data_IF_141080542527
#
_entry.id   IF_141080542527
#
_cell.length_a   1.000
_cell.length_b   1.000
_cell.length_c   1.000
_cell.angle_alpha   90.00
_cell.angle_beta   90.00
_cell.angle_gamma   90.00
#
_symmetry.space_group_name_H-M   'P 1'
#
loop_
_entity.id
_entity.type
_entity.pdbx_description
1 polymer ?
#
# COMPACT_ATOMS: atom_id res chain seq x y z
N UNK A 1 14.31 -45.60 -4.98
CA UNK A 1 15.89 -46.40 -6.35
C UNK A 1 15.67 -45.71 -6.81
N UNK A 2 17.41 -45.61 -6.37
CA UNK A 2 18.12 -45.02 -7.66
C UNK A 2 18.93 -45.88 -9.21
N UNK A 3 18.23 -45.68 -9.94
CA UNK A 3 17.96 -46.34 -11.30
C UNK A 3 19.75 -46.09 -12.01
N UNK A 4 20.71 -47.10 -11.45
CA UNK A 4 21.86 -47.10 -12.36
C UNK A 4 21.22 -47.68 -13.35
N UNK A 5 21.44 -46.77 -14.99
CA UNK A 5 21.66 -47.51 -16.72
C UNK A 5 23.50 -47.55 -16.17
N UNK A 6 23.51 -48.96 -16.77
CA UNK A 6 24.37 -49.25 -17.55
C UNK A 6 24.09 -49.40 -18.80
N UNK A 7 24.65 -48.28 -19.92
CA UNK A 7 24.60 -48.51 -20.93
C UNK A 7 25.44 -49.73 -21.81
N UNK A 8 25.12 -50.89 -21.88
CA UNK A 8 25.71 -51.81 -22.88
C UNK A 8 26.16 -51.03 -23.85
N UNK A 9 27.38 -50.79 -24.44
CA UNK A 9 28.15 -50.75 -26.25
C UNK A 9 27.85 -51.75 -26.72
N UNK A 10 26.96 -52.28 -27.22
CA UNK A 10 26.80 -53.03 -28.42
C UNK A 10 27.58 -52.86 -29.67
N UNK A 11 29.05 -52.70 -29.26
CA UNK A 11 29.98 -52.96 -30.40
C UNK A 11 29.69 -54.36 -31.44
N UNK A 12 29.00 -54.10 -32.51
CA UNK A 12 28.98 -54.79 -33.27
C UNK A 12 29.09 -54.45 -34.49
N UNK A 13 30.64 -53.82 -34.57
CA UNK A 13 31.25 -53.41 -36.21
C UNK A 13 31.14 -54.78 -37.17
N UNK A 14 30.11 -55.50 -37.89
CA UNK A 14 30.02 -56.32 -39.22
C UNK A 14 29.60 -54.70 -40.31
N UNK A 15 30.60 -55.19 -41.11
CA UNK A 15 30.58 -53.71 -42.26
C UNK A 15 29.63 -54.59 -43.53
N UNK A 16 29.00 -53.81 -44.10
CA UNK A 16 28.09 -53.43 -44.50
C UNK A 16 27.12 -52.26 -45.17
N UNK A 17 26.83 -51.40 -45.93
CA UNK A 17 26.73 -49.84 -46.00
C UNK A 17 27.11 -48.90 -45.30
N UNK A 18 27.15 -47.64 -45.38
CA UNK A 18 26.74 -46.22 -45.03
C UNK A 18 25.39 -46.20 -45.13
N UNK A 19 24.95 -46.83 -43.69
CA UNK A 19 23.47 -45.87 -43.87
C UNK A 19 23.40 -44.64 -42.50
N UNK A 20 22.61 -44.03 -42.83
CA UNK A 20 22.30 -43.25 -41.80
C UNK A 20 22.03 -43.67 -40.28
N UNK A 21 22.78 -43.55 -39.28
CA UNK A 21 22.18 -44.69 -38.03
C UNK A 21 21.54 -43.35 -36.92
N UNK A 22 20.62 -43.81 -36.34
CA UNK A 22 19.42 -42.88 -35.74
C UNK A 22 19.67 -43.12 -33.84
N UNK A 23 19.47 -42.40 -33.26
CA UNK A 23 19.10 -42.09 -31.79
C UNK A 23 18.10 -42.06 -31.34
N UNK A 24 17.41 -43.30 -30.85
CA UNK A 24 15.39 -42.88 -30.63
C UNK A 24 15.47 -42.95 -28.87
N UNK A 25 14.80 -41.92 -28.29
CA UNK A 25 14.63 -41.62 -26.87
C UNK A 25 13.22 -42.12 -26.59
N UNK A 26 12.99 -43.39 -26.27
CA UNK A 26 11.61 -43.42 -25.90
C UNK A 26 11.00 -42.97 -24.42
N UNK A 27 10.08 -42.04 -24.24
CA UNK A 27 9.66 -41.68 -23.02
C UNK A 27 8.35 -42.66 -22.43
N UNK A 28 8.34 -42.24 -21.31
CA UNK A 28 7.57 -42.93 -20.70
C UNK A 28 5.89 -42.97 -20.71
N UNK A 29 5.68 -41.66 -21.26
CA UNK A 29 4.27 -41.42 -22.03
C UNK A 29 4.32 -42.12 -23.61
N UNK A 30 4.89 -43.03 -23.88
CA UNK A 30 4.64 -43.59 -25.04
C UNK A 30 5.40 -42.73 -26.38
N UNK A 31 5.25 -41.26 -26.22
CA UNK A 31 6.29 -40.30 -27.18
C UNK A 31 7.74 -41.05 -27.04
N UNK A 32 8.38 -40.66 -28.96
CA UNK A 32 9.86 -40.95 -28.76
C UNK A 32 10.10 -39.82 -29.55
N UNK A 33 11.54 -39.61 -29.15
CA UNK A 33 12.42 -38.61 -30.23
C UNK A 33 13.53 -39.16 -30.78
N UNK A 34 13.52 -39.49 -32.35
CA UNK A 34 14.66 -39.67 -33.05
C UNK A 34 15.75 -38.45 -33.28
N UNK A 35 16.70 -38.46 -33.10
CA UNK A 35 17.95 -37.69 -33.87
C UNK A 35 18.93 -38.75 -34.76
N UNK A 36 19.10 -37.76 -35.78
CA UNK A 36 20.55 -38.65 -36.60
C UNK A 36 21.97 -38.35 -36.03
N UNK A 37 22.63 -39.66 -36.02
CA UNK A 37 23.85 -39.74 -35.60
C UNK A 37 24.68 -37.99 -35.76
N UNK A 38 24.49 -37.78 -36.44
CA UNK A 38 25.19 -36.76 -37.20
C UNK A 38 25.08 -35.46 -36.36
N UNK A 39 23.52 -35.25 -35.96
CA UNK A 39 23.34 -34.19 -35.47
C UNK A 39 24.05 -34.35 -33.90
N UNK A 40 24.30 -35.08 -33.46
CA UNK A 40 24.33 -35.14 -31.83
C UNK A 40 25.92 -34.80 -31.61
N UNK A 41 26.71 -33.60 -30.79
CA UNK A 41 27.63 -33.46 -30.13
C UNK A 41 28.12 -33.49 -29.01
N UNK A 42 26.69 -34.23 -28.13
CA UNK A 42 26.70 -34.71 -26.68
C UNK A 42 25.62 -34.50 -25.93
N UNK A 43 25.63 -35.64 -25.28
CA UNK A 43 24.19 -36.11 -24.27
C UNK A 43 25.12 -35.82 -22.85
N UNK A 44 23.86 -34.64 -22.43
CA UNK A 44 24.12 -34.80 -20.99
C UNK A 44 23.19 -34.67 -19.94
N UNK A 45 23.37 -35.48 -18.77
CA UNK A 45 21.45 -35.70 -17.98
C UNK A 45 21.87 -34.50 -16.87
N UNK A 46 20.99 -33.77 -16.67
CA UNK A 46 20.74 -32.68 -15.01
C UNK A 46 19.90 -33.25 -14.10
N UNK A 47 19.95 -32.93 -13.16
CA UNK A 47 19.09 -33.12 -11.75
C UNK A 47 17.62 -32.88 -11.90
N UNK A 48 17.15 -33.59 -11.60
CA UNK A 48 15.46 -33.26 -12.24
C UNK A 48 14.99 -32.03 -11.07
N UNK A 49 14.52 -31.05 -11.24
CA UNK A 49 13.89 -29.71 -10.76
C UNK A 49 12.74 -30.49 -9.73
N UNK A 50 12.81 -30.27 -8.41
CA UNK A 50 11.64 -31.03 -7.49
C UNK A 50 10.46 -30.19 -7.71
N UNK A 51 9.63 -30.28 -7.58
CA UNK A 51 8.01 -29.98 -8.17
C UNK A 51 7.78 -29.17 -7.18
N UNK A 52 8.00 -27.80 -7.42
CA UNK A 52 7.01 -26.98 -6.81
C UNK A 52 5.73 -26.64 -6.50
N UNK A 53 4.88 -27.31 -5.28
CA UNK A 53 3.95 -27.23 -4.78
C UNK A 53 3.04 -26.24 -4.38
N UNK A 54 2.34 -25.22 -4.80
CA UNK A 54 1.75 -24.17 -4.16
C UNK A 54 0.44 -25.01 -3.09
N UNK A 55 0.95 -24.36 -2.11
CA UNK A 55 0.24 -24.82 -0.93
C UNK A 55 -1.35 -24.16 -0.87
N UNK A 56 -1.14 -22.63 -0.65
CA UNK A 56 -2.18 -21.98 -0.47
C UNK A 56 -1.67 -20.07 -1.63
N UNK A 57 -2.48 -19.90 -1.66
CA UNK A 57 -2.20 -18.08 -2.23
C UNK A 57 -2.88 -17.13 -1.62
N UNK A 58 -2.71 -16.14 -1.04
CA UNK A 58 -3.85 -15.32 -0.11
C UNK A 58 -3.51 -13.79 -0.83
N UNK A 59 -4.61 -13.09 -0.57
CA UNK A 59 -4.82 -11.41 -1.55
C UNK A 59 -4.33 -11.07 0.01
N UNK A 60 -4.02 -9.66 0.36
CA UNK A 60 -3.88 -9.03 1.44
C UNK A 60 -3.49 -7.50 0.93
N UNK A 61 -3.58 -6.63 2.41
CA UNK A 61 -2.71 -5.61 1.75
C UNK A 61 -1.60 -4.79 2.84
N UNK A 62 -0.99 -3.56 2.34
CA UNK A 62 0.41 -3.48 2.95
C UNK A 62 -0.22 -2.47 3.34
N UNK A 63 0.94 -2.58 4.89
CA UNK A 63 1.26 -1.57 5.17
C UNK A 63 3.18 -1.64 5.80
N UNK A 64 3.71 -0.39 4.94
CA UNK A 64 5.59 -0.17 5.13
C UNK A 64 5.78 0.82 6.08
N UNK A 65 6.94 0.47 6.40
CA UNK A 65 7.39 1.51 7.25
C UNK A 65 9.03 1.58 6.80
N UNK A 66 9.66 2.94 6.69
CA UNK A 66 11.38 3.19 7.00
C UNK A 66 11.43 3.67 7.94
N UNK A 67 12.73 4.53 7.99
CA UNK A 67 13.40 5.80 8.04
C UNK A 67 12.68 7.12 8.27
N UNK A 68 11.62 7.01 6.88
CA UNK A 68 11.33 8.25 6.66
C UNK A 68 9.86 8.18 6.50
N UNK A 69 9.13 7.48 6.65
CA UNK A 69 7.34 7.17 7.24
C UNK A 69 7.59 5.64 8.04
N UNK A 70 6.38 6.01 8.94
CA UNK A 70 5.83 4.27 9.60
C UNK A 70 4.24 4.38 8.96
N UNK A 71 4.10 3.05 9.37
CA UNK A 71 2.64 1.96 8.69
C UNK A 71 2.01 2.88 7.50
N UNK A 72 2.68 3.41 6.55
CA UNK A 72 1.92 3.66 5.57
C UNK A 72 1.54 2.91 4.72
N UNK A 73 -0.08 3.00 4.64
CA UNK A 73 -0.79 1.70 3.50
C UNK A 73 -0.79 1.98 2.04
N UNK A 74 0.09 1.10 1.62
CA UNK A 74 -0.10 0.82 0.04
C UNK A 74 -0.58 0.13 -1.04
N UNK A 75 -2.00 -0.42 -0.70
CA UNK A 75 -2.56 -0.89 -1.11
C UNK A 75 -3.73 -2.58 -1.02
N UNK A 76 -4.61 -3.36 -1.93
CA UNK A 76 -5.22 -4.49 -1.31
C UNK A 76 -4.48 -5.48 -2.43
N UNK A 77 -3.93 -5.09 -3.01
CA UNK A 77 -3.05 -5.71 -4.20
C UNK A 77 -2.17 -7.15 -4.24
N UNK A 78 -1.39 -7.02 -2.91
CA UNK A 78 -0.57 -7.53 -2.45
C UNK A 78 -0.88 -9.16 -2.25
N UNK A 79 0.43 -9.87 -2.95
CA UNK A 79 -0.20 -11.65 -2.69
C UNK A 79 1.30 -12.07 -1.55
N UNK A 80 0.57 -13.16 -1.22
CA UNK A 80 1.51 -14.45 -0.27
C UNK A 80 1.16 -15.42 -0.73
N UNK A 81 2.22 -16.11 -1.35
CA UNK A 81 1.85 -17.41 -1.63
C UNK A 81 2.82 -18.52 -0.88
N UNK A 82 2.11 -19.69 -0.49
CA UNK A 82 3.27 -20.56 0.54
C UNK A 82 2.71 -21.55 -0.41
N UNK A 83 4.31 -22.44 -0.15
CA UNK A 83 4.80 -23.30 -1.78
C UNK A 83 5.63 -24.41 -1.07
N UNK A 84 5.74 -25.26 -1.25
CA UNK A 84 6.58 -26.76 -0.66
C UNK A 84 7.49 -27.39 -1.97
N UNK A 85 8.95 -27.42 -1.56
CA UNK A 85 9.57 -28.17 -2.59
C UNK A 85 10.57 -28.85 -1.81
N UNK A 86 10.17 -30.27 -1.89
CA UNK A 86 10.49 -31.65 -1.18
C UNK A 86 10.24 -31.41 0.41
N UNK A 87 10.82 -31.35 1.47
CA UNK A 87 10.66 -30.93 2.43
C UNK A 87 10.46 -29.65 3.07
N UNK A 88 11.13 -28.53 2.40
CA UNK A 88 11.63 -27.14 2.69
C UNK A 88 10.15 -26.49 2.14
N UNK A 89 9.55 -25.68 2.87
CA UNK A 89 8.77 -24.62 2.89
C UNK A 89 9.53 -22.76 2.25
N UNK A 90 8.19 -22.29 1.20
CA UNK A 90 8.91 -21.55 0.91
C UNK A 90 7.28 -20.24 0.77
N UNK A 91 8.18 -19.27 1.00
CA UNK A 91 6.98 -18.27 1.12
C UNK A 91 7.56 -17.70 -0.12
N UNK A 92 6.61 -16.96 -1.24
CA UNK A 92 6.32 -16.56 -2.29
C UNK A 92 5.88 -14.40 -1.75
N UNK A 93 6.59 -13.12 -1.80
CA UNK A 93 5.85 -12.43 -1.52
C UNK A 93 5.28 -11.77 -3.09
N UNK A 94 4.80 -10.93 -3.58
CA UNK A 94 4.51 -10.37 -4.38
C UNK A 94 3.46 -9.16 -4.20
N UNK A 95 3.98 -7.67 -4.86
CA UNK A 95 3.43 -6.85 -4.91
C UNK A 95 4.12 -5.88 -6.11
N UNK A 96 2.84 -5.01 -6.95
CA UNK A 96 3.95 -4.05 -7.99
C UNK A 96 4.85 -2.95 -7.92
N UNK A 97 4.37 -2.73 -6.52
CA UNK A 97 5.43 -1.30 -5.93
C UNK A 97 6.28 -1.64 -5.10
N UNK A 98 6.06 -2.41 -4.37
CA UNK A 98 6.90 -3.26 -3.28
C UNK A 98 7.94 -4.20 -3.93
N UNK A 99 7.41 -4.92 -4.59
CA UNK A 99 8.32 -6.14 -5.54
C UNK A 99 7.87 -7.37 -5.11
N UNK A 100 8.75 -8.44 -5.44
CA UNK A 100 8.91 -9.69 -5.25
C UNK A 100 9.64 -10.20 -4.57
N UNK A 101 9.23 -10.85 -3.78
CA UNK A 101 10.47 -12.11 -2.67
C UNK A 101 10.14 -13.62 -2.43
N UNK A 102 11.09 -14.10 -2.38
CA UNK A 102 11.29 -15.47 -2.20
C UNK A 102 12.43 -15.61 -1.05
N UNK A 103 11.36 -16.83 0.17
CA UNK A 103 11.85 -16.76 1.16
C UNK A 103 11.65 -18.16 1.78
N UNK A 104 13.04 -18.35 1.88
CA UNK A 104 13.15 -20.34 2.94
C UNK A 104 12.33 -20.57 3.93
N UNK A 105 11.21 -20.79 4.72
CA UNK A 105 10.57 -20.41 5.89
C UNK A 105 10.66 -21.74 6.67
N UNK A 106 10.38 -21.74 7.95
CA UNK A 106 9.73 -22.73 9.03
C UNK A 106 9.04 -21.65 9.43
N UNK A 107 7.54 -22.68 10.40
CA UNK A 107 6.22 -22.68 10.42
C UNK A 107 6.90 -23.40 11.62
N UNK A 108 6.30 -22.83 12.88
CA UNK A 108 5.94 -23.17 14.33
C UNK A 108 4.55 -22.60 14.64
N UNK A 109 3.61 -23.47 15.29
CA UNK A 109 2.62 -22.58 15.91
C UNK A 109 2.19 -21.78 15.31
N UNK A 110 1.46 -21.42 14.36
CA UNK A 110 1.11 -20.75 12.99
C UNK A 110 1.94 -19.34 13.42
N UNK A 111 3.02 -19.48 13.45
CA UNK A 111 4.22 -18.58 13.27
C UNK A 111 5.10 -18.77 11.98
N UNK A 112 5.64 -18.28 11.10
CA UNK A 112 6.61 -18.13 10.27
C UNK A 112 7.92 -17.90 10.79
N UNK A 113 8.91 -18.03 10.03
CA UNK A 113 9.91 -16.82 10.25
C UNK A 113 11.26 -17.79 8.99
N UNK A 114 12.19 -16.86 8.29
CA UNK A 114 12.66 -17.23 6.88
C UNK A 114 13.69 -16.30 6.80
N UNK A 115 14.34 -16.42 5.37
CA UNK A 115 15.32 -15.50 5.14
C UNK A 115 15.31 -15.86 4.11
N UNK A 116 15.18 -14.61 2.89
CA UNK A 116 15.46 -14.83 1.25
C UNK A 116 15.65 -13.46 0.67
N UNK A 117 15.35 -13.47 -0.57
CA UNK A 117 15.57 -11.99 -1.03
C UNK A 117 14.63 -11.63 -2.02
N UNK A 118 14.48 -10.28 -1.78
CA UNK A 118 13.48 -9.57 -2.55
C UNK A 118 13.78 -8.16 -3.62
N UNK A 119 13.25 -8.44 -4.42
CA UNK A 119 13.49 -7.68 -5.97
C UNK A 119 12.34 -6.36 -5.83
N UNK A 120 13.04 -5.16 -5.53
CA UNK A 120 12.22 -4.10 -5.51
C UNK A 120 12.38 -3.19 -6.56
N UNK A 121 11.41 -2.92 -7.24
CA UNK A 121 11.56 -1.47 -8.04
C UNK A 121 11.80 -0.54 -8.15
N UNK A 122 12.72 0.36 -8.63
CA UNK A 122 13.42 1.61 -8.66
C UNK A 122 12.21 2.64 -8.49
N UNK A 123 11.64 3.57 -7.71
CA UNK A 123 10.73 4.62 -8.10
C UNK A 123 11.33 5.65 -8.81
N UNK A 124 12.15 5.78 -8.74
CA UNK A 124 12.86 6.86 -9.85
C UNK A 124 13.29 6.62 -10.69
N UNK A 125 13.46 5.37 -11.53
CA UNK A 125 14.17 4.74 -12.73
C UNK A 125 15.22 4.38 -12.42
N UNK A 126 15.81 3.12 -13.15
CA UNK A 126 17.09 2.47 -12.99
C UNK A 126 16.87 0.68 -12.64
N UNK A 127 15.44 0.27 -13.40
CA UNK A 127 15.07 -1.20 -13.10
C UNK A 127 15.16 -1.71 -12.00
N UNK A 128 15.01 -2.76 -11.48
CA UNK A 128 14.78 -3.83 -10.24
C UNK A 128 16.04 -3.79 -9.24
N UNK A 129 16.19 -3.71 -8.19
CA UNK A 129 17.33 -4.02 -7.28
C UNK A 129 16.81 -4.80 -6.26
N UNK A 130 17.83 -6.30 -5.99
CA UNK A 130 17.44 -7.33 -5.39
C UNK A 130 18.46 -6.66 -4.02
N UNK A 131 17.51 -6.99 -3.00
CA UNK A 131 18.23 -7.17 -1.64
C UNK A 131 17.60 -7.92 -0.49
N UNK A 132 19.14 -8.59 0.19
CA UNK A 132 18.49 -9.75 1.06
C UNK A 132 17.75 -9.31 2.07
N UNK A 133 16.79 -10.04 2.85
CA UNK A 133 15.55 -9.50 3.66
C UNK A 133 15.43 -11.06 4.55
N UNK A 134 14.67 -10.74 5.50
CA UNK A 134 14.21 -11.79 6.39
C UNK A 134 12.34 -11.79 6.50
N UNK A 135 11.88 -12.70 6.47
CA UNK A 135 10.65 -12.94 6.52
C UNK A 135 10.04 -13.20 8.39
N UNK A 136 9.04 -12.73 8.58
CA UNK A 136 8.07 -13.38 9.76
C UNK A 136 6.98 -13.02 10.67
N UNK A 137 6.68 -13.52 11.84
CA UNK A 137 5.18 -12.85 11.79
C UNK A 137 4.52 -14.42 11.98
N UNK A 138 3.37 -13.77 11.95
CA UNK A 138 1.86 -14.53 12.22
C UNK A 138 1.36 -15.14 10.63
N UNK A 139 0.71 -16.04 10.55
CA UNK A 139 0.56 -16.48 9.22
C UNK A 139 -0.56 -15.34 8.78
N UNK A 140 -1.38 -14.63 9.47
CA UNK A 140 -2.29 -13.75 9.27
C UNK A 140 -1.95 -12.26 9.01
N UNK A 141 -0.56 -11.78 9.14
CA UNK A 141 0.51 -10.75 9.40
C UNK A 141 1.90 -11.15 9.46
N UNK A 142 2.39 -11.00 8.25
CA UNK A 142 3.95 -11.06 7.50
C UNK A 142 4.86 -9.91 7.61
N UNK A 143 5.99 -9.66 8.35
CA UNK A 143 6.57 -8.31 8.29
C UNK A 143 8.12 -9.02 7.45
N UNK A 144 8.01 -8.48 6.25
CA UNK A 144 9.44 -8.48 5.29
C UNK A 144 10.71 -7.71 6.21
N UNK A 145 11.56 -7.58 6.77
CA UNK A 145 12.36 -6.97 6.91
C UNK A 145 13.73 -6.52 6.02
N UNK A 146 13.92 -5.72 5.48
CA UNK A 146 14.73 -5.04 4.26
C UNK A 146 15.73 -4.56 4.87
N UNK A 147 17.46 -4.32 5.77
CA UNK A 147 18.06 -3.40 6.44
C UNK A 147 18.45 -2.63 5.09
N UNK A 148 19.05 -3.19 4.23
CA UNK A 148 19.22 -2.58 2.65
C UNK A 148 18.82 -1.46 2.44
N UNK A 149 17.28 -2.02 2.02
CA UNK A 149 16.63 -0.31 1.74
C UNK A 149 15.96 0.71 2.39
N UNK A 150 15.89 1.74 2.13
CA UNK A 150 15.73 3.08 2.44
C UNK A 150 16.18 3.26 4.11
N UNK A 151 17.34 2.99 4.52
CA UNK A 151 17.57 2.82 6.07
C UNK A 151 17.18 2.04 6.77
N UNK A 152 16.17 0.83 6.40
CA UNK A 152 15.78 -0.36 7.13
C UNK A 152 14.22 0.02 6.71
N UNK A 153 13.89 -0.67 6.52
CA UNK A 153 12.43 -0.84 5.34
C UNK A 153 11.94 -2.27 5.69
N UNK A 154 10.63 -1.80 6.46
CA UNK A 154 9.76 -2.80 6.83
C UNK A 154 8.36 -3.24 6.24
N UNK A 155 7.95 -4.21 5.14
CA UNK A 155 6.83 -4.15 4.38
C UNK A 155 6.10 -5.43 5.27
N UNK A 156 5.01 -4.96 5.92
CA UNK A 156 4.44 -5.69 6.16
C UNK A 156 2.60 -6.05 5.72
N UNK A 157 2.87 -7.24 5.48
CA UNK A 157 1.60 -8.01 4.95
C UNK A 157 0.80 -8.25 5.75
N UNK A 158 -1.00 -7.85 5.39
CA UNK A 158 -1.91 -8.36 6.17
C UNK A 158 -3.11 -8.97 5.57
N UNK A 159 -3.48 -10.09 6.64
CA UNK A 159 -4.37 -11.08 5.26
C UNK A 159 -5.83 -10.43 5.33
N UNK A 160 -6.65 -10.18 4.80
CA UNK A 160 -8.09 -9.22 4.48
C UNK A 160 -8.21 -8.15 4.11
N UNK A 161 -9.06 -7.48 3.86
CA UNK A 161 -9.39 -6.16 4.08
C UNK A 161 -8.80 -5.52 4.65
N UNK A 162 -7.96 -4.37 3.65
CA UNK A 162 -8.21 -2.82 4.19
C UNK A 162 -8.79 -2.30 5.53
N UNK A 163 -8.72 -1.77 6.52
CA UNK A 163 -9.57 -0.63 7.27
C UNK A 163 -9.84 0.48 6.75
N UNK A 164 -11.21 1.08 6.52
CA UNK A 164 -11.16 1.92 5.52
C UNK A 164 -10.22 3.18 6.86
N UNK A 165 -10.20 3.04 7.98
CA UNK A 165 -9.18 4.55 8.41
C UNK A 165 -7.83 4.68 7.61
N UNK A 166 -7.72 3.28 7.67
CA UNK A 166 -5.69 3.05 6.72
C UNK A 166 -5.76 3.60 5.42
N UNK A 167 -6.69 3.22 4.61
CA UNK A 167 -7.17 3.83 3.38
C UNK A 167 -7.21 5.18 3.04
N UNK A 168 -7.39 6.11 3.75
CA UNK A 168 -8.11 7.44 3.87
C UNK A 168 -6.77 8.41 4.90
N UNK A 169 -6.08 7.56 5.42
CA UNK A 169 -4.71 8.18 6.27
C UNK A 169 -3.90 8.63 4.96
N UNK A 170 -3.24 9.73 5.54
CA UNK A 170 -2.22 10.61 4.52
C UNK A 170 -2.44 12.15 4.47
N UNK A 171 -1.60 12.75 3.89
CA UNK A 171 -1.06 14.00 3.61
C UNK A 171 -1.88 14.14 2.58
N UNK A 172 -2.40 15.19 2.58
CA UNK A 172 -3.70 15.58 1.09
C UNK A 172 -3.13 17.47 1.19
N UNK A 173 -3.34 17.68 -0.24
CA UNK A 173 -3.06 18.68 -0.80
C UNK A 173 -3.78 18.99 -1.28
N UNK A 174 -4.67 20.04 -1.51
CA UNK A 174 -5.94 20.70 -2.08
C UNK A 174 -6.57 22.04 -1.94
N UNK A 175 -7.31 22.29 -2.10
CA UNK A 175 -8.24 23.61 -2.36
C UNK A 175 -9.69 23.74 -1.04
N UNK A 176 -9.45 24.42 -0.71
CA UNK A 176 -10.75 24.62 0.49
C UNK A 176 -11.56 26.03 -0.01
N UNK A 177 -12.68 25.52 0.04
CA UNK A 177 -13.98 26.54 -0.28
C UNK A 177 -15.09 26.61 0.72
N UNK A 178 -15.29 28.08 1.49
CA UNK A 178 -15.79 28.39 2.45
C UNK A 178 -17.24 29.17 1.52
N UNK A 179 -18.45 28.76 2.21
CA UNK A 179 -19.66 30.03 2.07
C UNK A 179 -20.08 29.44 3.53
N UNK A 180 -20.23 30.94 3.87
CA UNK A 180 -21.26 31.46 5.16
C UNK A 180 -22.13 31.68 4.90
N UNK A 181 -23.61 31.09 5.58
CA UNK A 181 -25.03 30.85 5.30
C UNK A 181 -25.69 30.63 4.44
N UNK A 182 -24.77 30.30 3.28
CA UNK A 182 -24.78 29.53 1.86
C UNK A 182 -25.24 30.48 0.88
N UNK A 183 -25.28 31.69 1.33
CA UNK A 183 -24.94 33.18 0.53
C UNK A 183 -24.21 33.59 -0.05
N UNK A 184 -23.04 33.56 0.92
CA UNK A 184 -21.21 34.30 0.67
C UNK A 184 -20.75 33.41 0.85
N UNK A 185 -19.64 33.78 -0.83
CA UNK A 185 -18.61 33.05 -1.15
C UNK A 185 -19.06 32.61 -2.66
N UNK A 186 -18.37 31.51 -3.29
CA UNK A 186 -16.67 30.72 -2.04
C UNK A 186 -15.77 31.65 -2.26
N UNK A 187 -15.57 31.16 -0.92
CA UNK A 187 -14.09 31.84 -0.31
C UNK A 187 -13.07 31.13 -0.08
N UNK A 188 -11.69 31.43 -0.81
CA UNK A 188 -10.97 29.69 -0.90
C UNK A 188 -9.14 30.11 -0.68
N UNK A 189 -9.47 29.18 -0.03
CA UNK A 189 -7.55 28.93 0.43
C UNK A 189 -7.66 27.49 -0.54
N UNK A 190 -6.58 28.11 -1.69
CA UNK A 190 -5.38 26.72 -2.41
C UNK A 190 -4.18 26.68 -1.80
N UNK A 191 -4.10 25.40 -2.26
CA UNK A 191 -2.78 24.68 -1.76
C UNK A 191 -3.09 24.43 -0.11
N UNK A 192 -4.02 24.32 0.19
CA UNK A 192 -4.63 24.01 1.77
C UNK A 192 -3.95 22.39 2.19
N UNK A 193 -3.34 22.06 3.11
CA UNK A 193 -2.23 20.76 3.46
C UNK A 193 -3.36 20.22 4.54
N UNK A 194 -4.38 19.09 4.33
CA UNK A 194 -5.09 18.35 5.46
C UNK A 194 -3.68 17.28 5.81
N UNK A 195 -4.02 16.70 6.85
CA UNK A 195 -3.42 15.45 7.55
C UNK A 195 -4.48 14.72 8.20
N UNK A 196 -4.72 13.00 7.84
CA UNK A 196 -5.67 12.32 8.25
C UNK A 196 -4.85 10.89 8.57
N UNK A 197 -4.55 10.81 9.89
CA UNK A 197 -4.27 10.23 10.69
C UNK A 197 -5.24 8.82 11.06
N UNK A 198 -4.89 7.55 11.03
CA UNK A 198 -5.68 6.58 11.54
C UNK A 198 -5.47 6.33 12.99
N UNK A 199 -6.26 5.72 13.70
CA UNK A 199 -6.58 5.32 14.77
C UNK A 199 -6.34 3.83 15.43
N UNK A 200 -6.03 3.63 16.25
CA UNK A 200 -5.93 2.06 16.37
C UNK A 200 -7.49 1.10 16.45
N UNK A 201 -8.81 1.81 16.84
CA UNK A 201 -9.67 1.31 17.28
C UNK A 201 -10.73 1.65 15.74
N UNK A 202 -9.89 2.31 14.45
CA UNK A 202 -10.57 2.24 13.32
C UNK A 202 -10.97 3.56 13.25
N UNK A 203 -11.53 4.54 13.67
CA UNK A 203 -11.80 5.66 13.44
C UNK A 203 -10.44 6.49 12.96
N UNK A 204 -10.71 7.91 12.59
CA UNK A 204 -9.24 8.79 11.97
C UNK A 204 -9.37 10.17 12.84
N UNK A 205 -8.11 10.76 12.49
CA UNK A 205 -8.09 12.18 13.53
C UNK A 205 -7.46 13.41 12.36
N UNK A 206 -8.73 14.23 11.94
CA UNK A 206 -7.64 15.01 10.73
C UNK A 206 -7.82 16.84 11.33
N UNK A 207 -6.72 16.75 10.98
CA UNK A 207 -6.13 18.39 11.32
C UNK A 207 -5.94 19.21 9.72
N UNK A 208 -6.51 20.36 10.48
CA UNK A 208 -6.45 21.21 8.59
C UNK A 208 -5.09 21.92 8.82
N UNK A 209 -4.78 23.07 7.71
CA UNK A 209 -3.64 23.73 8.12
C UNK A 209 -4.13 25.06 8.28
N UNK A 210 -3.20 26.15 8.44
CA UNK A 210 -4.07 27.48 8.80
C UNK A 210 -4.26 27.96 7.31
N UNK A 211 -5.28 28.70 6.80
CA UNK A 211 -6.05 28.77 6.06
C UNK A 211 -5.92 30.67 5.38
N UNK A 212 -6.04 30.72 4.41
CA UNK A 212 -5.81 32.27 4.40
C UNK A 212 -7.32 32.89 3.36
N UNK A 213 -8.13 33.87 3.49
CA UNK A 213 -9.51 33.82 2.68
C UNK A 213 -8.81 35.58 2.46
N UNK A 214 -9.22 36.20 0.99
CA UNK A 214 -9.25 37.02 0.68
C UNK A 214 -10.41 37.60 0.03
N UNK A 215 -11.15 38.72 -0.14
CA UNK A 215 -12.35 39.52 -0.42
C UNK A 215 -13.21 39.34 0.18
N UNK A 216 -13.35 38.60 1.32
CA UNK A 216 -14.57 38.61 2.12
C UNK A 216 -14.98 40.21 2.52
N UNK A 217 -16.55 40.08 3.09
CA UNK A 217 -16.82 41.20 3.50
C UNK A 217 -16.25 41.65 4.68
N UNK A 218 -15.32 41.00 5.39
CA UNK A 218 -14.60 41.30 7.00
C UNK A 218 -13.15 41.46 6.49
N UNK A 219 -12.88 42.01 5.65
CA UNK A 219 -11.39 41.70 5.08
C UNK A 219 -10.64 40.49 4.42
N UNK A 220 -9.32 40.53 4.96
CA UNK A 220 -8.28 39.33 4.66
C UNK A 220 -8.44 38.39 6.06
N UNK A 221 -9.25 37.71 5.94
CA UNK A 221 -9.57 36.52 6.93
C UNK A 221 -8.50 35.39 7.11
N UNK A 222 -7.81 35.10 8.02
CA UNK A 222 -6.74 33.77 8.30
C UNK A 222 -7.93 32.87 9.84
N UNK A 223 -8.20 31.20 9.33
CA UNK A 223 -8.14 30.43 10.08
C UNK A 223 -6.84 29.76 10.55
N UNK A 224 -6.87 29.40 11.82
CA UNK A 224 -5.87 28.55 12.22
C UNK A 224 -6.32 27.07 12.05
N UNK A 225 -5.02 26.31 12.41
CA UNK A 225 -4.92 25.13 12.20
C UNK A 225 -5.85 24.37 13.33
N UNK A 226 -6.25 23.37 13.41
CA UNK A 226 -7.13 22.33 14.15
C UNK A 226 -6.93 21.46 14.30
N UNK A 227 -7.49 20.11 15.22
CA UNK A 227 -7.72 18.76 14.56
C UNK A 227 -8.76 18.20 15.26
N UNK A 228 -9.99 17.64 14.37
CA UNK A 228 -10.99 17.24 15.05
C UNK A 228 -10.33 15.37 15.16
N UNK A 229 -10.68 15.05 16.26
CA UNK A 229 -10.38 13.61 16.94
C UNK A 229 -11.83 12.27 16.60
N UNK A 230 -11.17 11.15 16.25
CA UNK A 230 -12.75 9.98 16.59
C UNK A 230 -13.00 10.50 15.36
N UNK A 231 -13.46 10.89 14.49
CA UNK A 231 -14.21 10.77 13.51
C UNK A 231 -14.32 8.48 13.36
N UNK A 232 -15.63 8.55 13.38
CA UNK A 232 -16.35 7.33 13.11
C UNK A 232 -16.68 6.87 11.44
N UNK A 233 -16.05 5.79 11.50
CA UNK A 233 -16.40 5.18 10.12
C UNK A 233 -18.03 5.04 9.82
N UNK A 234 -18.93 5.48 8.79
CA UNK A 234 -20.36 5.25 8.49
C UNK A 234 -20.40 4.74 7.67
N UNK A 235 -20.50 3.01 7.49
CA UNK A 235 -20.92 2.36 6.41
C UNK A 235 -21.86 2.81 5.44
N UNK A 236 -22.46 3.76 5.69
CA UNK A 236 -24.04 4.06 4.92
C UNK A 236 -23.36 5.23 3.78
N UNK A 237 -22.99 6.03 4.41
CA UNK A 237 -22.57 7.17 3.77
C UNK A 237 -21.06 6.89 3.14
N UNK A 238 -20.20 6.09 3.86
CA UNK A 238 -19.09 5.00 3.57
C UNK A 238 -17.98 6.51 3.52
N UNK A 239 -18.23 7.34 4.55
CA UNK A 239 -17.54 8.43 5.24
C UNK A 239 -17.03 8.27 6.56
N UNK A 240 -16.60 9.04 6.91
CA UNK A 240 -16.39 9.02 8.47
C UNK A 240 -16.35 10.04 8.79
N UNK A 241 -17.38 10.70 9.73
CA UNK A 241 -18.47 11.78 10.48
C UNK A 241 -18.38 11.93 11.90
N UNK A 242 -17.78 13.11 12.29
CA UNK A 242 -18.30 13.64 13.87
C UNK A 242 -19.04 14.80 14.26
N UNK A 243 -19.72 15.10 14.74
CA UNK A 243 -20.48 15.79 15.32
C UNK A 243 -19.90 16.14 16.81
N UNK A 244 -18.78 17.80 16.54
CA UNK A 244 -17.83 17.85 17.39
C UNK A 244 -18.23 19.37 18.61
N UNK A 245 -19.56 19.29 18.35
CA UNK A 245 -20.23 20.58 18.76
C UNK A 245 -19.76 20.47 20.49
N UNK A 246 -19.79 19.50 20.94
CA UNK A 246 -19.44 19.30 22.69
C UNK A 246 -18.15 18.95 23.19
N UNK A 247 -16.90 18.75 22.09
CA UNK A 247 -15.54 18.86 21.74
C UNK A 247 -14.49 19.36 22.66
N UNK A 248 -15.90 20.75 23.12
CA UNK A 248 -14.90 22.17 23.73
C UNK A 248 -13.38 22.64 22.76
N UNK A 249 -13.73 22.14 21.67
CA UNK A 249 -12.56 22.41 20.70
C UNK A 249 -12.27 23.99 20.46
N UNK A 250 -11.36 24.67 20.44
CA UNK A 250 -11.00 26.09 19.75
C UNK A 250 -10.28 26.18 18.04
N UNK A 251 -10.75 27.58 17.99
CA UNK A 251 -9.72 27.42 16.27
C UNK A 251 -9.23 29.37 16.43
N UNK A 252 -8.30 29.11 15.82
CA UNK A 252 -7.96 30.42 15.79
C UNK A 252 -8.47 31.45 14.62
N UNK A 253 -9.18 32.61 14.61
CA UNK A 253 -9.56 33.54 13.76
C UNK A 253 -9.02 34.65 13.70
N UNK A 254 -8.62 34.99 12.82
CA UNK A 254 -7.65 36.91 12.69
C UNK A 254 -8.97 37.22 11.33
N UNK A 255 -9.04 38.42 11.39
CA UNK A 255 -9.60 39.67 10.65
C UNK A 255 -8.94 41.01 10.42
N UNK A 256 -8.75 41.20 8.91
CA UNK A 256 -7.60 42.24 8.70
C UNK A 256 -8.44 43.26 7.49
N UNK A 257 -8.84 44.40 7.92
CA UNK A 257 -9.24 45.02 6.94
C UNK A 257 -9.28 46.61 6.42
N UNK A 258 -8.41 46.84 5.84
CA UNK A 258 -7.94 47.79 5.41
C UNK A 258 -6.50 47.87 5.91
N UNK A 259 -5.77 46.72 6.46
CA UNK A 259 -4.70 46.94 7.02
C UNK A 259 -4.60 47.01 8.78
N UNK A 260 -5.87 47.16 9.06
CA UNK A 260 -6.11 47.36 10.64
C UNK A 260 -6.86 46.09 11.04
N UNK A 261 -6.59 45.57 12.16
CA UNK A 261 -6.65 43.99 12.52
C UNK A 261 -8.23 44.27 13.79
N UNK A 262 -9.04 43.78 13.01
CA UNK A 262 -10.60 43.46 13.50
C UNK A 262 -10.73 42.99 14.51
N UNK A 263 -10.59 41.73 14.30
CA UNK A 263 -9.98 40.24 14.77
C UNK A 263 -8.86 39.10 15.09
N UNK A 264 -8.59 39.09 16.29
CA UNK A 264 -7.59 38.21 16.39
C UNK A 264 -7.75 37.33 17.98
N UNK A 265 -8.08 36.15 17.86
CA UNK A 265 -8.61 35.46 19.04
C UNK A 265 -9.03 34.46 19.07
N UNK A 266 -9.09 33.34 19.59
CA UNK A 266 -9.37 32.02 20.06
C UNK A 266 -10.66 31.91 19.91
N UNK A 267 -11.72 31.01 19.26
CA UNK A 267 -13.00 30.98 19.42
C UNK A 267 -13.81 29.89 19.73
N UNK A 268 -14.44 29.58 20.23
CA UNK A 268 -15.06 27.63 20.54
C UNK A 268 -15.89 27.79 19.53
N UNK A 269 -15.79 26.48 18.90
CA UNK A 269 -16.88 25.88 18.42
C UNK A 269 -17.97 25.90 18.72
N UNK A 270 -18.93 25.99 18.18
CA UNK A 270 -20.51 25.97 18.25
C UNK A 270 -21.48 24.68 17.76
N UNK A 271 -22.71 24.60 18.76
CA UNK A 271 -23.82 23.61 18.25
C UNK A 271 -23.45 23.39 16.75
N UNK A 272 -24.13 22.36 16.15
CA UNK A 272 -23.97 21.98 14.98
C UNK A 272 -23.19 22.03 14.23
N UNK A 273 -21.72 22.20 14.67
CA UNK A 273 -20.17 21.55 14.07
C UNK A 273 -19.90 20.41 14.18
N UNK A 274 -19.97 19.66 12.64
CA UNK A 274 -20.18 18.31 11.90
C UNK A 274 -19.26 18.44 11.02
N UNK A 275 -18.19 17.44 11.00
CA UNK A 275 -17.31 17.08 9.78
C UNK A 275 -18.03 15.70 9.05
N UNK A 276 -17.52 15.51 8.00
CA UNK A 276 -17.56 14.47 6.69
C UNK A 276 -16.23 14.17 5.97
N UNK A 277 -16.26 13.20 6.50
CA UNK A 277 -14.73 12.80 5.24
C UNK A 277 -14.94 11.39 4.83
N UNK A 278 -15.31 11.85 3.16
CA UNK A 278 -14.70 10.61 2.11
C UNK A 278 -13.88 10.83 0.89
N UNK A 279 -13.50 9.35 0.64
CA UNK A 279 -12.45 9.44 -0.12
C UNK A 279 -12.73 8.90 -1.38
N UNK A 280 -12.86 9.79 -2.51
CA UNK A 280 -13.70 8.65 -3.90
C UNK A 280 -12.42 7.72 -4.38
N UNK A 281 -13.24 7.46 -5.78
CA UNK A 281 -12.83 5.78 -6.27
C UNK A 281 -10.91 6.43 -6.85
N UNK A 282 -10.86 8.01 -7.36
CA UNK A 282 -9.73 8.07 -7.99
C UNK A 282 -8.83 8.57 -6.79
N UNK A 283 -8.92 8.22 -5.46
CA UNK A 283 -8.10 8.87 -4.45
C UNK A 283 -7.82 10.39 -3.87
N UNK A 284 -9.27 11.20 -4.77
CA UNK A 284 -9.64 12.40 -4.40
C UNK A 284 -10.41 12.50 -3.03
N UNK A 285 -9.59 13.20 -2.07
CA UNK A 285 -9.98 13.22 -0.44
C UNK A 285 -11.39 14.59 -0.59
N UNK A 286 -12.22 14.18 -0.52
CA UNK A 286 -13.27 15.55 -0.06
C UNK A 286 -13.94 15.46 1.75
N UNK A 287 -14.12 16.69 2.36
CA UNK A 287 -13.87 17.03 3.01
C UNK A 287 -15.24 17.94 3.69
N UNK A 288 -16.17 17.96 3.50
CA UNK A 288 -17.15 18.90 3.86
C UNK A 288 -16.92 19.32 5.73
N UNK A 289 -17.18 20.52 6.08
CA UNK A 289 -17.41 20.89 7.55
C UNK A 289 -18.63 21.82 7.81
N UNK A 290 -18.99 21.58 8.82
CA UNK A 290 -19.98 22.76 8.99
C UNK A 290 -19.65 23.14 10.00
N UNK A 291 -19.75 24.34 10.47
CA UNK A 291 -19.63 25.28 11.81
C UNK A 291 -20.16 26.46 11.98
N UNK A 292 -19.96 26.85 13.30
CA UNK A 292 -19.91 28.08 13.80
C UNK A 292 -19.35 28.60 14.31
N UNK A 293 -18.65 29.70 14.54
CA UNK A 293 -17.70 30.33 15.32
C UNK A 293 -18.14 31.70 16.22
N UNK A 294 -17.86 31.91 17.63
CA UNK A 294 -18.34 33.18 18.35
C UNK A 294 -19.95 33.26 18.34
N UNK A 295 -20.29 34.29 17.57
CA UNK A 295 -21.50 34.89 17.57
C UNK A 295 -21.72 35.17 16.21
N UNK A 296 -21.49 34.54 14.82
CA UNK A 296 -21.30 34.93 13.82
C UNK A 296 -22.95 34.43 13.57
N UNK A 297 -23.93 35.18 13.36
CA UNK A 297 -25.74 34.25 12.78
C UNK A 297 -25.57 33.64 12.14
N UNK A 298 -24.48 33.47 10.95
CA UNK A 298 -24.82 32.12 10.04
C UNK A 298 -24.04 30.92 10.26
N UNK A 299 -24.20 29.68 10.04
CA UNK A 299 -23.11 28.73 9.97
C UNK A 299 -22.06 28.83 8.78
N UNK A 300 -21.15 28.32 8.54
CA UNK A 300 -19.81 28.44 7.35
C UNK A 300 -19.77 26.55 7.26
N UNK A 301 -19.81 26.49 6.11
CA UNK A 301 -20.02 25.60 5.73
C UNK A 301 -18.67 25.20 4.75
N UNK A 302 -17.49 24.52 5.12
CA UNK A 302 -16.41 24.25 4.28
C UNK A 302 -16.33 23.30 3.43
N UNK A 303 -15.92 23.15 1.93
CA UNK A 303 -15.28 21.91 1.40
C UNK A 303 -14.40 21.60 1.20
N UNK A 304 -13.57 20.99 1.23
CA UNK A 304 -12.34 20.81 0.95
C UNK A 304 -11.97 19.62 -0.68
N UNK A 305 -11.30 19.64 -1.21
CA UNK A 305 -11.37 18.06 -2.41
C UNK A 305 -9.75 18.89 -2.64
N UNK A 306 -8.95 17.56 -2.17
CA UNK A 306 -7.54 17.29 -2.21
C UNK A 306 -7.01 15.80 -2.78
N UNK A 307 -5.66 15.66 -3.38
CA UNK A 307 -5.09 14.71 -3.49
C UNK A 307 -3.80 14.18 -2.71
N UNK A 308 -3.60 12.73 -2.36
CA UNK A 308 -3.01 12.41 -1.48
C UNK A 308 -1.55 12.92 -1.87
N UNK A 309 -0.49 13.81 -1.56
CA UNK A 309 0.35 14.01 -1.53
C UNK A 309 1.21 12.83 -1.71
N UNK A 310 2.51 13.09 -2.83
CA UNK A 310 3.00 11.75 -3.68
C UNK A 310 3.85 12.20 -2.61
N UNK A 311 5.06 10.71 -2.38
CA UNK A 311 6.33 11.38 -1.50
C UNK A 311 7.43 10.65 -2.05
#
# INVERSE_FOLDING_TARGET
MKKIFTLVVAALLCAASMQAQTVTINKKDGSSVTYSADEITNIQFGPATPDTTVLHEFTGYLTVSSKFFTNMYYGDAAQMKVMQVGEQYLARFSDAQWGNGLFNITMDKGTVAGTGKISVPNQHGGGVKEYEATIGGKMTEMAISVPGLMGGTNITWHYGKAPAALKVSGDYTGTNSLMVGGMFGPYVAADALYKIVANADGTINVTTSVENYTATAMGDLTLGSYTVSNLAYDEESKSFVRDYSKDGLTVHFKAVSEGVTTMDKDYDFKDGSKVSVSLGETGTLTITNTFQIGNMPFPITATYTGTKTAR
#
